data_IF_959896597346
#
_entry.id   IF_959896597346
#
_cell.length_a   1.000
_cell.length_b   1.000
_cell.length_c   1.000
_cell.angle_alpha   90.00
_cell.angle_beta   90.00
_cell.angle_gamma   90.00
#
_symmetry.space_group_name_H-M   'P 1'
#
loop_
_entity.id
_entity.type
_entity.pdbx_description
1 polymer ?
#
# COMPACT_ATOMS: atom_id res chain seq x y z
N UNK A 1 1.56 11.77 -20.82
CA UNK A 1 2.80 11.04 -20.14
C UNK A 1 2.52 10.16 -20.06
N UNK A 2 3.13 8.84 -20.48
CA UNK A 2 2.04 7.41 -19.88
C UNK A 2 3.11 7.21 -18.33
N UNK A 3 4.15 7.26 -18.33
CA UNK A 3 5.67 7.07 -17.56
C UNK A 3 6.21 5.57 -18.33
N UNK A 4 6.02 5.51 -19.16
CA UNK A 4 6.46 4.11 -19.74
C UNK A 4 7.67 4.75 -20.87
N UNK A 5 9.02 4.19 -21.11
CA UNK A 5 9.66 4.91 -21.35
C UNK A 5 11.00 5.89 -20.47
N UNK A 6 10.41 6.10 -19.12
CA UNK A 6 11.54 6.74 -18.25
C UNK A 6 12.60 6.10 -18.17
N UNK A 7 13.89 7.25 -18.90
CA UNK A 7 15.39 7.49 -18.80
C UNK A 7 15.83 8.41 -18.30
N UNK A 8 16.80 8.32 -17.99
CA UNK A 8 18.40 9.53 -17.38
C UNK A 8 18.50 10.03 -18.81
N UNK A 9 18.57 11.30 -19.05
CA UNK A 9 18.84 11.79 -19.68
C UNK A 9 20.48 12.67 -19.73
N UNK A 10 20.44 12.90 -18.17
CA UNK A 10 21.53 13.99 -17.95
C UNK A 10 21.94 13.29 -16.42
N UNK A 11 23.32 13.10 -16.74
CA UNK A 11 23.67 12.99 -14.68
C UNK A 11 25.33 14.07 -15.14
N UNK A 12 25.29 14.23 -14.05
CA UNK A 12 26.16 14.78 -13.46
C UNK A 12 27.29 14.04 -13.41
N UNK A 13 28.62 14.80 -13.39
CA UNK A 13 29.69 13.84 -13.39
C UNK A 13 30.49 14.50 -12.30
N UNK A 14 31.06 14.11 -11.03
CA UNK A 14 31.73 14.22 -9.93
C UNK A 14 31.16 14.35 -8.63
N UNK A 15 31.26 15.65 -7.65
CA UNK A 15 30.61 15.34 -6.22
C UNK A 15 29.31 15.72 -6.25
N UNK A 16 28.21 15.14 -7.16
CA UNK A 16 26.62 14.94 -7.49
C UNK A 16 26.19 16.71 -7.47
N UNK A 17 25.07 16.93 -7.77
CA UNK A 17 24.28 18.26 -7.94
C UNK A 17 23.33 18.45 -6.97
N UNK A 18 22.69 19.93 -7.40
CA UNK A 18 21.33 19.93 -6.86
C UNK A 18 20.52 20.61 -8.21
N UNK A 19 19.88 20.06 -9.03
CA UNK A 19 18.70 20.41 -10.11
C UNK A 19 17.98 20.94 -9.40
N UNK A 20 17.50 22.26 -9.26
CA UNK A 20 16.22 22.54 -8.87
C UNK A 20 15.38 23.01 -9.85
N UNK A 21 15.29 23.87 -11.05
CA UNK A 21 14.42 24.55 -11.50
C UNK A 21 14.71 23.99 -13.10
N UNK A 22 13.81 23.56 -13.86
CA UNK A 22 14.02 22.62 -14.96
C UNK A 22 12.33 23.71 -15.88
N UNK A 23 13.13 23.51 -17.60
CA UNK A 23 12.19 24.48 -18.48
C UNK A 23 12.43 24.18 -20.27
N UNK A 24 11.59 24.24 -20.59
CA UNK A 24 11.81 23.50 -22.04
C UNK A 24 11.88 24.74 -23.29
N UNK A 25 12.96 24.35 -23.80
CA UNK A 25 12.74 25.73 -25.31
C UNK A 25 12.06 24.96 -26.48
N UNK A 26 10.44 25.19 -26.96
CA UNK A 26 10.04 24.33 -27.89
C UNK A 26 10.51 24.75 -29.07
N UNK A 27 11.49 26.22 -29.35
CA UNK A 27 11.83 26.20 -30.90
C UNK A 27 13.34 25.64 -31.09
N UNK A 28 14.27 25.46 -30.07
CA UNK A 28 15.50 25.28 -30.31
C UNK A 28 15.33 23.50 -29.91
N UNK A 29 14.53 23.24 -29.24
CA UNK A 29 14.23 22.07 -28.87
C UNK A 29 15.18 21.23 -27.29
N UNK A 30 15.34 21.89 -26.57
CA UNK A 30 16.28 22.08 -25.87
C UNK A 30 15.63 21.85 -23.90
N UNK A 31 16.46 21.41 -23.58
CA UNK A 31 16.16 21.36 -21.66
C UNK A 31 16.79 22.97 -21.17
N UNK A 32 16.28 23.51 -20.32
CA UNK A 32 17.18 24.25 -19.59
C UNK A 32 16.98 24.27 -18.30
N UNK A 33 17.83 23.93 -17.40
CA UNK A 33 17.79 23.87 -15.93
C UNK A 33 19.16 24.33 -15.03
N UNK A 34 18.76 24.88 -13.68
CA UNK A 34 19.91 25.17 -12.69
C UNK A 34 20.47 24.01 -12.08
N UNK A 35 21.52 24.34 -11.90
CA UNK A 35 22.16 23.39 -10.23
C UNK A 35 22.76 24.25 -9.78
N UNK A 36 21.62 24.20 -8.33
CA UNK A 36 22.22 25.33 -6.68
C UNK A 36 23.75 24.84 -6.46
N UNK A 37 24.03 23.77 -6.74
CA UNK A 37 25.62 23.43 -5.91
C UNK A 37 26.43 24.12 -7.41
N UNK A 38 26.35 23.53 -8.05
CA UNK A 38 27.61 24.22 -9.56
C UNK A 38 27.45 25.60 -9.52
N UNK A 39 26.57 26.60 -8.99
CA UNK A 39 26.35 28.21 -9.51
C UNK A 39 26.10 28.37 -10.63
N UNK A 40 25.39 27.12 -11.54
CA UNK A 40 25.25 27.12 -12.80
C UNK A 40 23.97 27.06 -13.55
N UNK A 41 23.80 27.40 -14.75
CA UNK A 41 22.58 27.45 -15.42
C UNK A 41 23.24 26.29 -16.83
N UNK A 42 22.51 25.18 -17.16
CA UNK A 42 23.01 24.53 -18.40
C UNK A 42 21.73 24.65 -19.65
N UNK A 43 21.88 24.16 -20.72
CA UNK A 43 20.69 23.93 -21.69
C UNK A 43 21.54 22.33 -22.28
N UNK A 44 20.46 21.54 -22.29
CA UNK A 44 21.01 20.41 -23.74
C UNK A 44 20.14 20.16 -24.88
N UNK A 45 19.91 19.15 -25.55
CA UNK A 45 19.07 18.76 -26.32
C UNK A 45 18.42 17.81 -25.15
N UNK A 46 16.81 17.82 -25.89
CA UNK A 46 15.95 16.61 -25.15
C UNK A 46 16.28 15.20 -24.88
N UNK A 47 17.55 14.58 -25.69
CA UNK A 47 17.99 13.65 -25.30
C UNK A 47 19.75 13.44 -24.47
N UNK A 48 19.68 14.63 -24.27
CA UNK A 48 20.88 15.17 -23.01
C UNK A 48 22.05 15.53 -23.74
N UNK A 49 21.80 15.81 -25.55
CA UNK A 49 23.13 15.88 -26.18
C UNK A 49 23.37 17.28 -25.95
N UNK A 50 24.64 17.77 -26.75
CA UNK A 50 24.94 18.83 -27.05
C UNK A 50 24.70 19.92 -26.00
N UNK A 51 25.38 19.72 -24.62
CA UNK A 51 25.60 20.77 -23.60
C UNK A 51 26.19 21.60 -23.78
N UNK A 52 25.30 23.15 -23.33
CA UNK A 52 25.85 24.35 -22.79
C UNK A 52 25.71 24.60 -21.51
N UNK A 53 26.31 25.27 -21.09
CA UNK A 53 27.08 25.71 -20.26
C UNK A 53 26.82 27.69 -20.21
N UNK A 54 25.37 27.94 -20.21
CA UNK A 54 24.65 28.99 -20.41
C UNK A 54 25.48 29.61 -19.58
N UNK A 55 25.71 30.16 -18.00
CA UNK A 55 26.25 30.66 -17.28
C UNK A 55 26.34 29.89 -16.17
N UNK A 56 27.45 30.11 -15.44
CA UNK A 56 28.33 29.57 -14.09
C UNK A 56 28.72 30.57 -13.28
N UNK A 57 28.90 30.61 -12.30
CA UNK A 57 29.87 31.73 -11.07
C UNK A 57 28.35 32.10 -10.43
N UNK A 58 29.28 31.89 -8.74
CA UNK A 58 28.82 32.42 -7.85
C UNK A 58 28.48 34.37 -7.48
N UNK A 59 29.24 34.99 -8.71
CA UNK A 59 28.61 36.26 -8.75
C UNK A 59 27.51 36.69 -9.04
N UNK A 60 26.84 35.91 -9.70
CA UNK A 60 25.48 36.19 -10.30
C UNK A 60 24.27 34.98 -9.72
N UNK A 61 25.26 33.38 -9.72
CA UNK A 61 24.25 32.73 -9.30
C UNK A 61 24.47 32.18 -7.95
N UNK A 62 24.22 32.28 -7.18
CA UNK A 62 24.21 32.14 -5.70
C UNK A 62 23.56 31.20 -4.61
N UNK A 63 22.40 31.14 -4.97
CA UNK A 63 21.63 30.03 -4.52
C UNK A 63 20.38 29.76 -5.63
N UNK A 64 20.60 30.09 -6.71
CA UNK A 64 19.29 29.74 -8.14
C UNK A 64 18.44 28.36 -7.67
N UNK A 65 17.23 28.94 -7.67
CA UNK A 65 15.86 27.83 -7.30
C UNK A 65 14.87 27.60 -8.57
N UNK A 66 14.15 28.39 -9.33
CA UNK A 66 13.33 28.12 -10.44
C UNK A 66 13.92 29.34 -11.70
N UNK A 67 14.43 28.48 -12.86
CA UNK A 67 14.61 28.70 -14.38
C UNK A 67 13.47 28.71 -15.36
N UNK A 68 12.87 29.69 -16.11
CA UNK A 68 12.03 29.88 -16.91
C UNK A 68 12.63 30.78 -18.18
N UNK A 69 12.13 30.93 -19.19
CA UNK A 69 12.69 30.98 -20.64
C UNK A 69 11.26 31.97 -21.43
N UNK A 70 12.19 33.02 -21.65
CA UNK A 70 11.34 33.79 -23.32
C UNK A 70 12.20 34.27 -24.27
N UNK A 71 11.58 34.35 -25.08
CA UNK A 71 12.50 34.23 -26.70
C UNK A 71 13.73 34.25 -26.10
N UNK A 72 14.62 35.70 -26.44
CA UNK A 72 16.42 34.83 -26.76
C UNK A 72 16.87 35.07 -24.73
N UNK A 73 16.09 35.01 -24.06
CA UNK A 73 16.70 35.42 -22.63
C UNK A 73 16.32 34.08 -21.34
N UNK A 74 17.04 33.76 -20.61
CA UNK A 74 16.80 32.85 -19.23
C UNK A 74 16.87 33.93 -18.02
N UNK A 75 15.30 33.28 -17.44
CA UNK A 75 15.14 33.98 -16.26
C UNK A 75 14.83 33.16 -14.81
N UNK A 76 16.07 33.97 -13.76
CA UNK A 76 15.77 32.96 -12.74
C UNK A 76 15.59 33.56 -11.69
N UNK A 77 14.84 32.82 -10.68
CA UNK A 77 15.01 33.35 -9.01
C UNK A 77 16.01 32.74 -8.30
N UNK A 78 16.83 34.05 -7.20
CA UNK A 78 17.80 33.25 -6.75
C UNK A 78 17.56 33.77 -5.12
N UNK A 79 17.71 32.72 -3.89
CA UNK A 79 17.09 32.76 -2.64
C UNK A 79 17.96 33.58 -1.98
N UNK A 80 19.31 33.92 -2.14
CA UNK A 80 20.32 34.41 -1.29
C UNK A 80 20.32 35.86 -1.81
N UNK A 81 20.33 36.41 -2.79
CA UNK A 81 20.17 38.05 -3.37
C UNK A 81 18.92 38.22 -3.37
N UNK A 82 17.23 37.88 -2.79
CA UNK A 82 16.18 37.59 -3.22
C UNK A 82 15.70 38.79 -4.73
N UNK A 83 16.05 37.93 -5.54
CA UNK A 83 16.12 38.31 -6.69
C UNK A 83 15.57 37.52 -8.08
N UNK A 84 14.70 38.59 -8.94
CA UNK A 84 14.82 37.83 -10.43
C UNK A 84 15.31 38.67 -10.90
N UNK A 85 16.36 37.68 -11.55
CA UNK A 85 17.42 38.01 -12.51
C UNK A 85 17.07 37.52 -13.78
N UNK A 86 17.44 37.81 -15.15
CA UNK A 86 17.80 37.30 -16.71
C UNK A 86 18.99 37.22 -17.29
N UNK A 87 19.47 36.56 -18.25
CA UNK A 87 20.56 37.04 -19.36
C UNK A 87 20.16 36.20 -20.29
N UNK A 88 21.16 36.59 -21.26
CA UNK A 88 21.30 35.66 -23.16
C UNK A 88 20.96 34.32 -22.39
N UNK A 89 20.82 33.76 -23.18
CA UNK A 89 20.18 32.20 -23.34
C UNK A 89 20.78 31.00 -23.85
N UNK A 90 22.19 31.35 -24.38
CA UNK A 90 23.31 30.95 -25.21
C UNK A 90 24.13 31.48 -24.93
N UNK A 91 24.79 32.77 -24.47
CA UNK A 91 26.19 33.32 -23.96
C UNK A 91 26.13 33.69 -22.09
N UNK A 92 25.12 33.32 -21.64
CA UNK A 92 24.94 33.99 -19.99
C UNK A 92 25.17 35.96 -20.09
N UNK A 93 25.35 35.95 -21.23
CA UNK A 93 25.70 37.85 -21.12
C UNK A 93 24.84 38.33 -20.98
N UNK A 94 25.11 39.82 -20.68
CA UNK A 94 23.88 40.93 -20.07
C UNK A 94 22.98 40.68 -18.92
N UNK A 95 23.78 39.87 -17.97
CA UNK A 95 23.01 39.60 -16.60
C UNK A 95 22.40 40.67 -15.79
N UNK A 96 20.91 41.30 -15.79
CA UNK A 96 20.36 41.98 -15.18
C UNK A 96 19.22 41.57 -14.21
N UNK A 97 18.78 42.33 -12.87
CA UNK A 97 18.01 42.22 -12.70
C UNK A 97 16.72 42.80 -12.84
N UNK A 98 16.13 41.65 -12.69
CA UNK A 98 14.71 42.56 -13.13
C UNK A 98 13.53 42.39 -12.02
N UNK A 99 13.69 42.00 -10.82
CA UNK A 99 13.04 42.67 -9.73
C UNK A 99 13.89 41.93 -8.92
N UNK A 100 13.48 42.79 -7.51
CA UNK A 100 14.19 42.43 -6.08
C UNK A 100 12.84 42.22 -5.61
N UNK A 101 12.83 40.59 -4.69
CA UNK A 101 11.68 40.59 -3.70
C UNK A 101 11.86 40.77 -2.57
N UNK A 102 10.93 41.27 -1.26
CA UNK A 102 11.23 41.33 0.14
C UNK A 102 11.12 40.05 0.88
N UNK A 103 10.61 39.38 0.02
CA UNK A 103 10.91 37.56 0.68
C UNK A 103 11.61 36.54 -0.24
N UNK A 104 11.85 35.47 0.03
CA UNK A 104 12.65 34.49 -0.85
C UNK A 104 11.53 34.46 -2.04
N UNK A 105 12.22 34.34 -3.76
CA UNK A 105 11.34 33.81 -4.25
C UNK A 105 11.12 32.54 -4.42
N UNK A 106 9.99 31.38 -4.89
CA UNK A 106 10.60 30.24 -5.39
C UNK A 106 10.15 30.36 -6.59
N UNK A 107 9.21 29.90 -7.25
CA UNK A 107 8.61 28.92 -8.55
C UNK A 107 8.45 30.41 -9.22
N UNK A 108 8.91 30.66 -10.66
CA UNK A 108 8.93 31.65 -11.73
C UNK A 108 8.55 30.50 -13.21
N UNK A 109 7.04 31.51 -13.72
CA UNK A 109 6.47 31.20 -14.82
C UNK A 109 6.32 32.12 -15.93
N UNK A 110 6.63 32.28 -16.92
CA UNK A 110 6.56 33.12 -18.15
C UNK A 110 4.99 32.82 -18.01
N UNK A 111 4.13 34.01 -18.19
CA UNK A 111 2.55 33.62 -18.67
C UNK A 111 2.63 34.66 -20.30
N UNK A 112 2.67 33.59 -20.81
CA UNK A 112 2.68 34.19 -22.60
C UNK A 112 1.78 32.58 -23.11
N UNK A 113 0.92 33.34 -24.50
CA UNK A 113 0.45 31.92 -25.09
C UNK A 113 1.53 31.20 -25.78
N UNK A 114 2.47 31.34 -25.94
CA UNK A 114 3.77 31.10 -26.40
C UNK A 114 4.46 30.53 -26.02
N UNK A 115 4.37 30.18 -24.44
CA UNK A 115 4.28 29.12 -23.86
C UNK A 115 3.54 28.03 -23.66
N UNK A 116 2.53 27.79 -24.14
CA UNK A 116 1.83 26.94 -24.08
C UNK A 116 1.38 26.57 -25.65
N UNK A 117 2.12 26.36 -26.60
CA UNK A 117 1.55 26.73 -28.73
C UNK A 117 0.87 25.82 -28.37
N UNK A 118 -0.28 25.38 -29.24
CA UNK A 118 -1.62 24.76 -29.89
C UNK A 118 -0.61 23.38 -30.76
N UNK A 119 -1.27 22.55 -30.25
CA UNK A 119 -0.30 21.55 -30.88
C UNK A 119 -1.59 20.23 -31.06
N UNK A 120 -1.62 19.50 -32.06
CA UNK A 120 -2.85 18.09 -32.15
C UNK A 120 -2.93 17.66 -30.58
N UNK A 121 -4.12 17.30 -30.44
CA UNK A 121 -4.04 16.33 -29.24
C UNK A 121 -4.60 15.28 -29.56
N UNK A 122 -3.70 14.04 -29.41
CA UNK A 122 -4.71 12.31 -29.84
C UNK A 122 -5.67 11.95 -28.72
N UNK A 123 -5.41 12.84 -27.60
CA UNK A 123 -6.84 12.06 -26.80
C UNK A 123 -8.19 12.54 -27.16
N UNK A 124 -8.38 14.09 -28.17
CA UNK A 124 -9.31 14.58 -28.85
C UNK A 124 -9.83 13.73 -30.00
N UNK A 125 -11.12 13.63 -30.12
CA UNK A 125 -11.71 12.04 -31.00
C UNK A 125 -12.49 13.54 -32.00
N UNK A 126 -12.57 13.55 -33.38
CA UNK A 126 -13.67 13.96 -33.69
C UNK A 126 -14.47 13.99 -33.25
N UNK A 127 -15.65 13.01 -32.80
CA UNK A 127 -16.55 13.05 -31.82
C UNK A 127 -16.88 13.87 -30.22
N UNK A 128 -15.79 13.93 -30.11
CA UNK A 128 -15.85 15.08 -28.49
C UNK A 128 -15.67 13.60 -27.73
N UNK A 129 -15.49 12.11 -28.03
CA UNK A 129 -15.56 11.52 -26.93
C UNK A 129 -13.69 10.83 -27.02
N UNK A 130 -13.33 10.69 -25.64
CA UNK A 130 -12.03 10.46 -25.22
C UNK A 130 -11.84 9.42 -25.48
N UNK A 131 -11.10 8.59 -26.29
CA UNK A 131 -10.68 6.88 -26.50
C UNK A 131 -10.17 6.86 -24.85
N UNK A 132 -10.58 7.29 -24.06
CA UNK A 132 -10.07 6.62 -22.59
C UNK A 132 -11.09 6.81 -21.32
N UNK A 133 -11.78 5.79 -20.90
CA UNK A 133 -12.78 5.59 -19.81
C UNK A 133 -12.67 7.04 -18.77
N UNK A 134 -11.34 7.21 -18.74
CA UNK A 134 -11.14 8.27 -17.36
C UNK A 134 -10.38 9.15 -17.93
N UNK A 135 -8.31 8.53 -17.83
CA UNK A 135 -7.45 9.74 -17.56
C UNK A 135 -7.26 9.38 -19.55
N UNK A 136 -6.53 10.09 -20.36
CA UNK A 136 -6.17 10.21 -21.50
C UNK A 136 -4.54 11.02 -21.21
N UNK A 137 -3.96 10.25 -21.24
CA UNK A 137 -2.44 10.99 -21.79
C UNK A 137 -1.51 11.10 -22.46
N UNK A 138 -1.05 12.20 -22.72
CA UNK A 138 -0.48 11.94 -24.51
C UNK A 138 1.00 11.63 -24.07
N UNK A 139 1.14 11.07 -25.18
CA UNK A 139 2.22 9.74 -25.01
C UNK A 139 3.80 10.42 -26.29
N UNK A 140 5.09 9.52 -26.42
CA UNK A 140 5.69 9.90 -27.11
C UNK A 140 4.90 9.75 -28.84
N UNK A 141 5.82 10.72 -29.87
CA UNK A 141 5.36 10.38 -30.74
C UNK A 141 3.60 10.90 -31.25
N UNK A 142 3.19 11.62 -30.10
CA UNK A 142 1.55 12.19 -30.66
C UNK A 142 0.87 10.82 -30.99
N UNK A 143 1.03 9.54 -29.96
CA UNK A 143 -0.11 8.78 -29.43
C UNK A 143 -0.74 9.26 -27.93
N UNK A 144 -1.08 8.40 -27.71
CA UNK A 144 -1.95 8.37 -26.57
C UNK A 144 -1.98 7.40 -25.46
N UNK A 145 -1.79 7.29 -23.90
CA UNK A 145 -2.16 5.76 -23.20
C UNK A 145 -3.27 6.33 -22.24
N UNK A 146 -4.00 5.21 -21.38
CA UNK A 146 -5.33 5.68 -21.03
C UNK A 146 -4.31 5.26 -19.36
N UNK A 147 -4.97 6.14 -18.90
CA UNK A 147 -4.61 5.61 -17.24
C UNK A 147 -5.82 5.65 -16.37
N UNK A 148 -5.40 4.81 -14.84
CA UNK A 148 -7.10 4.77 -14.45
C UNK A 148 -6.88 5.31 -13.01
N UNK A 149 -7.70 6.47 -12.51
CA UNK A 149 -7.76 6.79 -10.94
C UNK A 149 -7.46 6.34 -10.37
N UNK A 150 -6.59 6.63 -8.66
CA UNK A 150 -6.48 5.94 -7.96
C UNK A 150 -7.79 4.70 -7.24
N UNK A 151 -7.02 3.31 -7.25
CA UNK A 151 -8.10 2.86 -6.58
C UNK A 151 -8.46 1.61 -8.20
N UNK A 152 -8.43 2.01 -9.13
CA UNK A 152 -8.82 1.34 -10.40
C UNK A 152 -7.63 0.99 -11.69
N UNK A 153 -8.24 -0.46 -12.15
CA UNK A 153 -7.08 -1.24 -12.87
C UNK A 153 -7.25 -0.72 -13.64
N UNK A 154 -6.46 -0.34 -15.00
CA UNK A 154 -6.63 -0.50 -16.54
C UNK A 154 -6.94 -2.09 -17.09
N UNK A 155 -8.01 -2.02 -18.08
CA UNK A 155 -8.04 -3.32 -17.99
C UNK A 155 -7.62 -3.79 -19.61
N UNK A 156 -8.21 -5.22 -19.99
CA UNK A 156 -6.80 -5.34 -21.52
C UNK A 156 -7.17 -4.83 -22.10
N UNK A 157 -8.49 -4.24 -22.51
CA UNK A 157 -8.78 -3.71 -23.65
C UNK A 157 -7.77 -2.21 -24.17
N UNK A 158 -7.07 -1.78 -22.38
CA UNK A 158 -6.02 -0.79 -22.14
C UNK A 158 -6.58 1.04 -22.78
N UNK A 159 -8.15 0.87 -22.29
CA UNK A 159 -8.89 1.64 -22.75
C UNK A 159 -10.02 2.41 -21.09
N UNK A 160 -10.50 1.07 -20.83
CA UNK A 160 -11.28 0.61 -19.80
C UNK A 160 -10.46 0.91 -18.62
N UNK A 161 -11.16 1.45 -17.52
CA UNK A 161 -10.86 1.10 -16.16
C UNK A 161 -11.58 0.28 -15.55
N UNK A 162 -11.59 -0.48 -14.37
CA UNK A 162 -12.23 -1.34 -13.79
C UNK A 162 -11.76 -0.97 -11.82
N UNK A 163 -12.81 -0.65 -11.10
CA UNK A 163 -12.88 -0.97 -9.68
C UNK A 163 -12.05 -2.02 -9.44
N UNK A 164 -11.30 -2.19 -8.46
CA UNK A 164 -10.09 -3.45 -7.98
C UNK A 164 -10.29 -3.32 -6.65
N UNK A 165 -11.66 -3.70 -5.69
CA UNK A 165 -11.30 -3.41 -4.26
C UNK A 165 -10.79 -4.98 -3.74
N UNK A 166 -9.42 -4.91 -4.23
CA UNK A 166 -8.57 -5.87 -3.65
C UNK A 166 -7.19 -5.57 -3.47
N UNK A 167 -6.80 -5.64 -2.27
CA UNK A 167 -5.84 -4.71 -1.85
C UNK A 167 -4.91 -5.92 -0.27
N UNK A 168 -3.76 -5.76 -0.03
CA UNK A 168 -3.24 -6.09 0.94
C UNK A 168 -3.19 -5.05 1.68
N UNK A 169 -3.74 -5.75 3.35
CA UNK A 169 -4.33 -5.06 4.26
C UNK A 169 -3.65 -5.58 5.22
N UNK A 170 -2.62 -4.73 6.03
CA UNK A 170 -1.44 -5.13 6.91
C UNK A 170 -1.36 -3.61 8.34
N UNK A 171 -1.09 -4.72 9.22
CA UNK A 171 -1.05 -3.52 10.69
C UNK A 171 0.41 -3.78 11.10
N UNK A 172 1.05 -2.57 11.52
CA UNK A 172 1.85 -2.67 12.12
C UNK A 172 1.79 -2.15 13.67
N UNK A 173 2.67 -1.68 14.76
CA UNK A 173 2.03 -1.25 15.90
C UNK A 173 1.36 -0.11 16.17
N UNK A 174 1.80 0.68 15.45
CA UNK A 174 1.42 2.65 15.09
C UNK A 174 0.37 2.98 13.84
N UNK A 175 0.75 1.77 13.00
CA UNK A 175 -0.15 2.02 11.43
C UNK A 175 -0.97 0.91 10.85
N UNK A 176 -1.67 1.39 10.17
CA UNK A 176 -2.51 0.59 9.64
C UNK A 176 -2.91 1.15 8.18
N UNK A 177 -2.44 -0.07 7.44
CA UNK A 177 -1.96 0.68 5.89
C UNK A 177 -3.01 -0.48 4.68
N UNK A 178 -3.36 -0.19 3.98
CA UNK A 178 -4.12 -1.10 2.35
C UNK A 178 -3.74 -0.44 1.53
N UNK A 179 -2.48 -1.41 0.84
CA UNK A 179 -2.05 -1.33 -0.13
C UNK A 179 -2.14 -1.70 -1.36
N UNK A 180 -1.92 -1.51 -2.44
CA UNK A 180 -2.15 -2.24 -4.00
C UNK A 180 -1.54 -3.46 -3.85
N UNK A 181 -2.13 -4.22 -4.71
CA UNK A 181 -1.33 -5.79 -4.17
C UNK A 181 -0.16 -5.75 -5.57
N UNK A 182 0.36 -5.39 -6.57
CA UNK A 182 1.01 -5.14 -7.55
C UNK A 182 2.09 -3.61 -7.54
N UNK A 183 1.35 -2.89 -6.95
CA UNK A 183 1.91 -1.30 -6.83
C UNK A 183 2.33 -1.54 -5.17
N UNK A 184 2.67 -1.85 -4.40
CA UNK A 184 2.61 -1.48 -2.98
C UNK A 184 2.55 0.10 -2.63
N UNK A 185 3.33 0.82 -3.63
CA UNK A 185 3.59 2.28 -3.17
C UNK A 185 2.27 2.93 -3.19
N UNK A 186 1.53 2.40 -3.83
CA UNK A 186 -0.21 3.17 -3.48
C UNK A 186 -0.91 2.28 -2.81
N UNK A 187 -1.07 3.34 -2.05
CA UNK A 187 -1.91 3.28 -0.64
C UNK A 187 -3.42 3.30 -1.45
N UNK A 188 -4.37 1.97 -0.63
CA UNK A 188 -5.69 2.12 -1.38
C UNK A 188 -6.63 1.98 -0.25
N UNK A 189 -6.22 2.24 1.02
CA UNK A 189 -7.04 2.90 1.98
C UNK A 189 -6.26 4.50 2.49
N UNK A 190 -7.37 5.17 3.21
CA UNK A 190 -6.00 6.00 4.57
C UNK A 190 -5.69 5.07 5.16
N UNK A 191 -4.23 5.75 5.41
CA UNK A 191 -3.48 4.81 6.58
C UNK A 191 -3.88 5.56 7.83
N UNK A 192 -4.12 4.98 8.53
CA UNK A 192 -4.44 5.14 10.16
C UNK A 192 -3.20 4.66 10.93
N UNK A 193 -3.35 6.22 11.25
CA UNK A 193 -1.93 6.53 12.49
C UNK A 193 -2.06 6.95 14.08
N UNK A 194 -1.34 7.55 14.13
CA UNK A 194 -1.18 8.31 16.13
C UNK A 194 -1.80 9.35 15.34
N UNK A 195 -3.41 9.81 16.25
CA UNK A 195 -3.83 9.42 17.25
C UNK A 195 -4.60 8.22 17.36
N UNK A 196 -5.19 8.05 16.37
CA UNK A 196 -6.16 7.47 16.47
C UNK A 196 -6.54 5.34 16.85
N UNK A 197 -5.03 5.11 16.01
CA UNK A 197 -4.47 4.18 16.66
C UNK A 197 -2.74 4.41 17.75
N UNK A 198 -2.83 3.39 18.56
CA UNK A 198 -1.83 3.82 19.54
C UNK A 198 -1.33 2.06 19.67
N UNK A 199 -1.58 1.40 19.60
CA UNK A 199 -0.74 0.03 19.93
C UNK A 199 -1.69 -1.37 19.04
N UNK A 200 -1.88 -1.35 17.84
CA UNK A 200 -2.53 -2.36 17.03
C UNK A 200 -2.02 -4.12 16.96
N UNK A 201 -2.49 -4.97 17.09
CA UNK A 201 -1.85 -6.38 16.84
C UNK A 201 -2.55 -7.02 15.98
N UNK A 202 -3.95 -6.90 15.36
CA UNK A 202 -4.48 -7.54 14.94
C UNK A 202 -6.23 -7.01 14.24
N UNK A 203 -6.22 -6.70 12.50
CA UNK A 203 -7.17 -6.32 11.30
C UNK A 203 -7.69 -7.07 11.07
N UNK A 204 -9.27 -6.98 10.67
CA UNK A 204 -9.52 -7.63 10.03
C UNK A 204 -10.65 -6.58 9.28
N UNK A 205 -11.61 -6.89 8.17
CA UNK A 205 -12.31 -6.24 7.53
C UNK A 205 -13.82 -6.98 6.85
N UNK A 206 -14.58 -5.87 6.97
CA UNK A 206 -16.50 -6.50 6.64
C UNK A 206 -16.49 -5.70 4.91
N UNK A 207 -16.28 -6.73 4.21
CA UNK A 207 -16.47 -5.95 2.73
C UNK A 207 -17.44 -5.41 2.27
N UNK A 208 -19.14 -6.02 3.31
CA UNK A 208 -20.31 -5.23 3.00
C UNK A 208 -20.48 -4.25 3.11
N UNK A 209 -19.89 -3.65 4.22
CA UNK A 209 -20.11 -1.98 4.82
C UNK A 209 -18.92 -1.43 4.25
N UNK A 210 -17.60 -1.63 3.82
CA UNK A 210 -16.71 -1.31 3.96
C UNK A 210 -15.62 -0.66 4.83
N UNK A 211 -16.24 -1.81 5.62
CA UNK A 211 -14.94 -1.65 7.19
C UNK A 211 -14.02 -2.17 7.54
N UNK A 212 -13.16 -1.41 8.21
CA UNK A 212 -11.96 -2.41 8.87
C UNK A 212 -11.92 -2.23 10.51
N UNK A 213 -11.90 -3.30 11.31
CA UNK A 213 -11.77 -3.53 12.42
C UNK A 213 -10.21 -3.62 12.59
N UNK A 214 -10.16 -3.23 13.94
CA UNK A 214 -8.80 -3.44 14.65
C UNK A 214 -9.36 -3.93 16.17
N UNK A 215 -7.89 -4.38 16.91
CA UNK A 215 -7.79 -4.53 17.90
C UNK A 215 -6.64 -3.42 18.56
N UNK A 216 -6.71 -2.91 19.30
CA UNK A 216 -5.79 -1.64 20.07
C UNK A 216 -5.59 -2.20 21.24
N UNK A 217 -4.20 -2.86 21.94
CA UNK A 217 -4.17 -3.57 23.42
C UNK A 217 -3.34 -2.19 24.37
N UNK A 218 -3.09 -1.42 23.59
CA UNK A 218 -3.08 -0.17 25.03
C UNK A 218 -4.01 0.34 25.27
N UNK A 219 -4.88 0.45 24.39
CA UNK A 219 -6.34 1.68 25.15
C UNK A 219 -7.69 0.67 25.07
N UNK A 220 -7.12 -1.38 25.14
CA UNK A 220 -7.89 -1.73 25.37
C UNK A 220 -9.55 -2.18 24.79
N UNK A 221 -9.41 -1.98 23.54
CA UNK A 221 -10.16 -1.14 22.60
C UNK A 221 -10.73 -2.33 21.10
N UNK A 222 -11.74 -2.74 20.71
CA UNK A 222 -11.97 -2.89 19.28
C UNK A 222 -13.09 -1.92 18.89
N UNK A 223 -11.82 -1.09 17.27
CA UNK A 223 -12.63 -0.15 16.83
C UNK A 223 -12.86 -0.37 15.42
N UNK A 224 -13.98 0.27 15.19
CA UNK A 224 -13.87 0.18 13.21
C UNK A 224 -13.75 1.53 12.74
N UNK A 225 -14.09 1.41 11.07
CA UNK A 225 -13.84 2.92 10.19
C UNK A 225 -13.83 2.10 9.22
N UNK A 226 -14.60 3.57 8.08
CA UNK A 226 -14.64 2.97 7.10
C UNK A 226 -13.33 2.92 6.07
N UNK A 227 -12.77 2.27 5.27
CA UNK A 227 -12.09 2.42 4.37
C UNK A 227 -11.21 3.74 3.85
N UNK A 228 -12.25 4.84 3.64
CA UNK A 228 -12.19 5.92 3.07
C UNK A 228 -11.38 6.79 4.63
N UNK A 229 -11.38 6.08 5.51
CA UNK A 229 -10.66 7.15 6.63
C UNK A 229 -11.69 7.80 7.64
N UNK A 230 -12.86 7.55 7.31
CA UNK A 230 -14.21 8.15 8.04
C UNK A 230 -14.75 7.33 8.90
N UNK A 231 -15.59 7.66 9.80
CA UNK A 231 -16.19 6.79 10.84
C UNK A 231 -15.21 6.05 11.92
N UNK A 232 -14.29 6.64 12.39
CA UNK A 232 -13.77 6.06 13.53
C UNK A 232 -14.22 6.03 14.72
N UNK A 233 -14.49 5.35 15.28
CA UNK A 233 -15.61 4.46 16.50
C UNK A 233 -15.15 3.37 17.06
N UNK A 234 -15.25 3.65 18.81
CA UNK A 234 -14.82 2.26 19.78
C UNK A 234 -16.42 1.06 19.54
N UNK A 235 -15.87 0.14 19.03
CA UNK A 235 -17.34 -1.04 18.75
C UNK A 235 -17.27 -1.72 20.58
N UNK A 236 -16.29 -1.82 20.61
CA UNK A 236 -15.65 -3.05 22.35
C UNK A 236 -14.87 -2.32 22.99
N UNK A 237 -15.08 -1.70 24.26
CA UNK A 237 -14.35 -1.37 25.26
C UNK A 237 -13.93 -1.88 26.53
N UNK A 238 -14.95 -2.25 27.07
CA UNK A 238 -14.54 -3.43 28.29
C UNK A 238 -14.50 -5.02 28.42
N UNK A 239 -13.77 -5.38 29.36
CA UNK A 239 -13.50 -6.79 29.45
C UNK A 239 -12.54 -7.22 28.05
N UNK A 240 -11.58 -6.41 27.18
CA UNK A 240 -10.78 -6.73 26.67
C UNK A 240 -9.39 -7.22 26.61
N UNK A 241 -8.92 -7.92 27.34
CA UNK A 241 -7.25 -7.59 28.05
C UNK A 241 -6.72 -8.13 26.46
N UNK A 242 -5.78 -7.85 26.31
CA UNK A 242 -4.95 -8.31 25.33
C UNK A 242 -5.76 -9.31 23.28
N UNK A 243 -6.63 -8.59 23.25
CA UNK A 243 -7.02 -9.22 21.64
C UNK A 243 -5.82 -9.33 20.84
N UNK A 244 -5.49 -10.56 20.79
CA UNK A 244 -4.15 -10.57 19.74
C UNK A 244 -4.76 -11.92 17.98
N UNK A 245 -6.33 -12.41 18.48
CA UNK A 245 -6.97 -12.80 17.81
C UNK A 245 -8.04 -11.87 17.14
N UNK A 246 -8.82 -11.66 15.88
CA UNK A 246 -9.93 -11.11 15.88
C UNK A 246 -10.51 -11.62 14.49
N UNK A 247 -11.70 -11.77 14.09
CA UNK A 247 -12.21 -12.22 13.26
C UNK A 247 -13.90 -11.83 13.08
N UNK A 248 -13.89 -11.21 11.35
CA UNK A 248 -15.48 -10.98 10.91
C UNK A 248 -16.36 -12.07 10.56
N UNK A 249 -17.42 -12.36 11.24
CA UNK A 249 -18.22 -13.03 10.90
C UNK A 249 -19.37 -12.28 9.62
N UNK A 250 -19.00 -12.00 8.29
CA UNK A 250 -19.44 -11.55 7.18
C UNK A 250 -20.64 -11.99 6.96
N UNK A 251 -21.16 -12.89 7.13
CA UNK A 251 -22.03 -13.80 6.90
C UNK A 251 -23.34 -13.74 8.19
N UNK A 252 -23.39 -13.83 9.36
CA UNK A 252 -24.05 -13.57 10.35
C UNK A 252 -24.12 -11.99 11.40
N UNK A 253 -22.88 -11.30 10.11
CA UNK A 253 -23.09 -10.04 11.04
C UNK A 253 -22.22 -9.89 13.19
N UNK A 254 -21.43 -10.91 12.76
CA UNK A 254 -20.64 -11.25 14.14
C UNK A 254 -19.16 -10.89 14.78
N UNK A 255 -19.00 -10.29 15.54
CA UNK A 255 -17.38 -10.11 15.46
C UNK A 255 -17.44 -11.01 16.49
N UNK A 256 -15.84 -12.02 16.57
CA UNK A 256 -15.12 -12.74 17.34
C UNK A 256 -14.03 -12.40 17.34
N UNK A 257 -13.55 -12.50 18.97
CA UNK A 257 -12.04 -12.20 19.34
C UNK A 257 -11.74 -12.79 20.72
N UNK A 258 -10.19 -13.12 20.08
CA UNK A 258 -9.50 -13.79 21.37
C UNK A 258 -9.37 -12.49 22.84
N UNK A 259 -9.28 -13.00 24.32
CA UNK A 259 -9.11 -12.22 25.18
C UNK A 259 -8.19 -13.19 25.72
N UNK A 260 -6.89 -12.61 26.41
CA UNK A 260 -5.75 -13.21 27.25
C UNK A 260 -5.21 -12.27 28.20
N UNK A 261 -5.92 -12.78 29.54
CA UNK A 261 -5.70 -12.23 30.78
C UNK A 261 -4.87 -13.09 31.72
N UNK A 262 -4.33 -13.19 32.82
CA UNK A 262 -4.31 -13.86 33.73
C UNK A 262 -5.81 -14.58 34.11
N UNK A 263 -7.14 -13.81 34.76
CA UNK A 263 -8.41 -14.00 34.67
C UNK A 263 -9.34 -14.40 33.39
N UNK A 264 -9.14 -13.93 32.44
CA UNK A 264 -9.67 -14.23 31.20
C UNK A 264 -8.87 -14.90 30.21
N UNK A 265 -9.48 -16.17 29.97
CA UNK A 265 -8.90 -16.73 28.90
C UNK A 265 -9.71 -17.15 27.75
N UNK A 266 -10.45 -16.81 27.00
CA UNK A 266 -11.68 -17.17 26.08
C UNK A 266 -11.93 -16.47 24.65
N UNK A 267 -12.23 -16.72 23.71
CA UNK A 267 -13.09 -16.49 22.94
C UNK A 267 -14.43 -16.02 23.00
N UNK A 268 -14.70 -14.46 22.68
CA UNK A 268 -15.81 -13.84 22.60
C UNK A 268 -16.70 -13.57 21.76
N UNK A 269 -17.54 -13.08 21.56
CA UNK A 269 -18.69 -13.38 20.40
C UNK A 269 -19.35 -11.84 20.57
N UNK A 270 -19.34 -11.18 19.66
CA UNK A 270 -20.76 -9.65 19.80
C UNK A 270 -21.12 -9.58 18.49
N UNK A 271 -22.05 -9.07 18.11
CA UNK A 271 -22.53 -8.28 17.18
C UNK A 271 -21.49 -7.11 16.62
N UNK A 272 -21.38 -6.58 15.62
CA UNK A 272 -20.37 -5.78 14.41
C UNK A 272 -20.23 -4.24 15.00
N UNK A 273 -21.46 -4.64 15.77
CA UNK A 273 -21.90 -2.87 16.82
C UNK A 273 -21.50 -3.17 17.84
N UNK A 274 -21.06 -4.28 18.52
CA UNK A 274 -20.61 -4.57 19.83
C UNK A 274 -21.76 -4.93 21.39
N UNK A 275 -22.66 -4.96 20.57
CA UNK A 275 -24.44 -5.50 21.22
C UNK A 275 -23.80 -6.74 21.59
N UNK A 276 -24.77 -7.55 22.31
CA UNK A 276 -25.12 -8.89 22.92
C UNK A 276 -23.82 -9.61 22.88
N UNK A 277 -22.70 -9.29 23.81
CA UNK A 277 -21.02 -9.66 24.30
C UNK A 277 -21.53 -10.71 24.89
N UNK A 278 -20.85 -12.39 24.29
CA UNK A 278 -20.08 -13.65 24.79
C UNK A 278 -19.11 -13.90 24.63
N UNK A 279 -19.39 -15.34 25.73
CA UNK A 279 -17.92 -16.18 25.67
C UNK A 279 -18.45 -17.34 24.97
N UNK A 280 -17.47 -17.65 23.97
CA UNK A 280 -18.18 -19.24 23.03
C UNK A 280 -17.22 -19.90 23.77
N UNK A 281 -16.01 -20.13 23.82
CA UNK A 281 -14.78 -21.02 24.00
C UNK A 281 -14.21 -20.36 25.49
N UNK A 282 -13.91 -20.90 26.81
CA UNK A 282 -13.00 -20.46 28.07
C UNK A 282 -12.22 -21.74 28.24
N UNK A 283 -11.66 -20.84 29.01
CA UNK A 283 -10.16 -21.49 29.31
C UNK A 283 -8.84 -22.39 28.53
N UNK A 284 -8.47 -21.20 27.58
CA UNK A 284 -7.76 -21.34 27.11
C UNK A 284 -6.54 -20.86 27.51
N UNK A 285 -5.40 -21.20 27.07
CA UNK A 285 -4.18 -20.80 27.54
C UNK A 285 -3.28 -19.87 26.97
N UNK A 286 -2.79 -19.84 26.18
CA UNK A 286 -2.35 -18.60 25.55
C UNK A 286 -3.23 -18.20 24.11
N UNK A 287 -4.08 -17.79 23.82
CA UNK A 287 -4.87 -17.82 22.54
C UNK A 287 -3.77 -16.74 22.01
N UNK A 288 -3.37 -17.00 20.43
CA UNK A 288 -3.37 -16.32 19.88
C UNK A 288 -4.03 -15.80 18.19
N UNK A 289 -4.25 -16.04 17.12
CA UNK A 289 -4.96 -16.39 15.97
C UNK A 289 -5.94 -16.67 15.90
N UNK A 290 -6.51 -16.36 15.34
CA UNK A 290 -7.97 -16.45 15.01
C UNK A 290 -8.72 -16.37 13.98
N UNK A 291 -9.32 -17.36 12.96
CA UNK A 291 -9.75 -17.19 11.69
C UNK A 291 -11.06 -17.72 11.27
N UNK A 292 -12.13 -17.78 10.68
CA UNK A 292 -13.44 -17.96 10.83
C UNK A 292 -13.34 -19.28 9.29
N UNK A 293 -14.54 -19.88 9.72
CA UNK A 293 -15.23 -20.29 8.32
C UNK A 293 -16.53 -19.87 7.92
N UNK A 294 -17.26 -18.52 7.64
CA UNK A 294 -18.69 -18.31 8.54
C UNK A 294 -19.75 -19.75 7.35
N UNK A 295 -19.25 -19.71 6.44
CA UNK A 295 -20.18 -20.95 5.05
C UNK A 295 -20.29 -22.37 6.14
N UNK A 296 -19.34 -22.95 6.70
CA UNK A 296 -19.25 -23.99 7.12
C UNK A 296 -19.22 -23.70 8.73
N UNK A 297 -19.75 -23.10 9.30
CA UNK A 297 -19.77 -22.41 11.01
C UNK A 297 -18.41 -22.85 11.82
N UNK A 298 -17.45 -23.01 10.96
CA UNK A 298 -16.30 -23.51 11.74
C UNK A 298 -15.32 -22.19 12.28
N UNK A 299 -14.72 -22.10 13.34
CA UNK A 299 -13.91 -21.57 13.98
C UNK A 299 -12.66 -21.95 14.12
N UNK A 300 -11.48 -21.17 13.57
CA UNK A 300 -9.82 -22.27 13.88
C UNK A 300 -9.57 -21.34 14.61
N UNK A 301 -8.23 -21.60 15.72
CA UNK A 301 -7.40 -20.29 16.79
C UNK A 301 -6.03 -21.30 16.99
N UNK A 302 -4.96 -20.48 17.21
CA UNK A 302 -3.91 -21.11 18.11
C UNK A 302 -4.08 -21.00 19.32
N UNK A 303 -3.34 -21.96 20.32
CA UNK A 303 -3.45 -21.40 21.31
C UNK A 303 -2.33 -22.23 22.14
N UNK A 304 -0.95 -21.57 22.13
CA UNK A 304 -0.10 -22.00 22.34
C UNK A 304 0.65 -22.35 21.27
N UNK A 305 1.64 -23.54 21.23
CA UNK A 305 1.51 -24.66 20.10
C UNK A 305 0.56 -25.36 20.03
N UNK A 306 -1.01 -25.21 19.92
CA UNK A 306 -2.02 -26.11 19.09
C UNK A 306 -2.24 -25.75 18.35
N UNK A 307 -2.72 -25.93 17.38
CA UNK A 307 -3.79 -25.78 16.79
C UNK A 307 -5.60 -26.04 16.64
N UNK A 308 -6.45 -25.50 16.84
CA UNK A 308 -7.86 -26.31 17.38
C UNK A 308 -8.89 -25.28 16.00
N UNK A 309 -9.78 -26.74 16.37
CA UNK A 309 -11.22 -26.73 15.59
C UNK A 309 -12.22 -26.26 16.44
N UNK A 310 -13.15 -25.84 16.23
CA UNK A 310 -14.85 -26.11 16.59
C UNK A 310 -15.97 -25.16 15.94
N UNK A 311 -16.80 -25.52 16.24
CA UNK A 311 -18.17 -25.03 15.99
C UNK A 311 -17.81 -23.75 16.11
N UNK A 312 -18.91 -22.88 15.48
CA UNK A 312 -19.02 -21.30 15.88
C UNK A 312 -19.55 -20.53 17.17
N UNK A 313 -20.32 -21.70 17.49
CA UNK A 313 -21.37 -21.60 18.52
C UNK A 313 -20.19 -22.27 19.94
N UNK A 314 -19.13 -22.97 19.73
CA UNK A 314 -18.44 -23.19 20.55
C UNK A 314 -18.52 -24.94 20.80
N UNK A 315 -19.34 -25.42 20.32
CA UNK A 315 -19.67 -27.36 20.43
C UNK A 315 -18.25 -27.84 19.73
N UNK A 316 -18.37 -28.92 19.90
CA UNK A 316 -17.24 -29.95 19.15
C UNK A 316 -15.97 -29.34 19.12
N UNK A 317 -15.34 -28.75 20.00
CA UNK A 317 -14.02 -28.62 20.18
C UNK A 317 -12.87 -29.55 20.33
N UNK A 318 -12.00 -29.54 19.20
CA UNK A 318 -10.93 -30.47 19.21
C UNK A 318 -9.80 -29.78 18.75
N UNK A 319 -8.35 -30.54 19.26
CA UNK A 319 -7.20 -29.83 18.80
C UNK A 319 -7.06 -30.85 17.81
N UNK A 320 -6.13 -29.89 16.91
CA UNK A 320 -6.33 -30.25 15.45
C UNK A 320 -4.82 -30.72 15.16
N UNK A 321 -3.99 -29.87 15.61
CA UNK A 321 -2.60 -30.30 16.02
C UNK A 321 -1.92 -30.07 17.14
N UNK A 322 -0.93 -30.62 17.50
CA UNK A 322 -0.12 -30.00 19.06
C UNK A 322 1.50 -29.88 18.17
N UNK A 323 2.05 -29.13 19.25
CA UNK A 323 3.83 -29.42 19.01
C UNK A 323 3.77 -28.30 17.47
N UNK A 324 3.14 -27.52 17.36
CA UNK A 324 3.49 -26.57 15.85
C UNK A 324 4.47 -25.25 15.93
N UNK A 325 5.66 -25.49 17.03
CA UNK A 325 6.57 -24.46 17.46
C UNK A 325 6.18 -22.98 17.23
N UNK A 326 4.83 -22.61 17.82
CA UNK A 326 4.68 -21.21 17.86
C UNK A 326 3.85 -20.74 16.65
N UNK A 327 2.62 -21.22 16.11
CA UNK A 327 1.93 -20.74 14.77
C UNK A 327 1.30 -19.64 15.59
N UNK A 328 1.77 -18.45 14.19
CA UNK A 328 1.63 -17.29 14.61
C UNK A 328 0.85 -16.08 13.44
N UNK A 329 0.48 -16.85 12.25
CA UNK A 329 -0.21 -16.77 11.80
C UNK A 329 -0.81 -17.10 11.01
N UNK A 330 -2.26 -17.17 10.87
CA UNK A 330 -3.20 -18.63 10.48
C UNK A 330 -3.93 -17.73 9.37
N UNK A 331 -4.72 -18.57 7.95
CA UNK A 331 -4.87 -18.33 7.06
C UNK A 331 -6.26 -19.42 6.75
N UNK A 332 -7.10 -18.95 6.33
CA UNK A 332 -8.04 -20.02 5.38
C UNK A 332 -8.12 -19.82 3.90
N UNK A 333 -7.80 -20.77 2.91
CA UNK A 333 -8.34 -20.50 1.82
C UNK A 333 -9.56 -20.90 1.40
N UNK A 334 -10.42 -20.35 1.18
CA UNK A 334 -12.07 -20.67 1.06
C UNK A 334 -12.13 -21.23 -0.37
N UNK A 335 -11.69 -20.98 -1.40
CA UNK A 335 -11.48 -22.25 -2.95
C UNK A 335 -11.13 -23.39 -2.71
N UNK A 336 -10.25 -23.43 -1.77
CA UNK A 336 -9.23 -24.96 -1.95
C UNK A 336 -10.08 -25.78 -0.34
N UNK A 337 -10.69 -25.00 0.24
CA UNK A 337 -11.19 -25.68 1.87
C UNK A 337 -9.76 -25.72 2.48
N UNK A 338 -8.45 -25.28 2.58
CA UNK A 338 -7.34 -25.56 3.40
C UNK A 338 -7.14 -24.75 4.14
N UNK A 339 -6.60 -24.74 5.12
CA UNK A 339 -5.97 -23.85 6.34
C UNK A 339 -4.31 -23.96 6.30
N UNK A 340 -3.70 -22.65 6.39
CA UNK A 340 -2.71 -22.59 6.31
C UNK A 340 -1.85 -22.07 7.71
N UNK A 341 -1.15 -21.75 8.14
CA UNK A 341 -0.19 -21.41 9.01
C UNK A 341 1.15 -21.24 9.06
N UNK A 342 1.85 -19.86 9.59
CA UNK A 342 3.34 -20.00 9.90
C UNK A 342 3.91 -20.42 11.27
N UNK A 343 4.64 -20.87 11.63
CA UNK A 343 5.13 -21.36 12.84
C UNK A 343 6.70 -20.64 12.88
N UNK A 344 6.87 -19.28 13.88
CA UNK A 344 8.04 -18.69 14.04
C UNK A 344 8.96 -19.11 14.80
N UNK A 345 9.31 -20.38 15.41
CA UNK A 345 10.31 -20.71 15.93
C UNK A 345 11.15 -21.63 14.62
N UNK A 346 10.30 -22.36 13.97
CA UNK A 346 10.89 -23.25 13.30
C UNK A 346 11.13 -22.55 11.98
N UNK A 347 10.54 -21.69 11.54
CA UNK A 347 10.47 -20.80 10.54
C UNK A 347 10.00 -21.50 9.26
N UNK A 348 8.91 -22.11 9.85
CA UNK A 348 8.09 -22.97 8.67
C UNK A 348 6.55 -23.00 7.86
N UNK A 349 6.25 -22.84 6.73
CA UNK A 349 4.79 -22.91 6.36
C UNK A 349 4.62 -24.33 6.22
N UNK A 350 2.84 -24.53 7.07
CA UNK A 350 2.38 -25.93 6.64
C UNK A 350 0.52 -25.40 6.47
N UNK A 351 0.64 -26.32 5.81
CA UNK A 351 -1.09 -26.34 5.61
C UNK A 351 -1.52 -27.87 5.53
N UNK A 352 -3.48 -27.87 5.67
CA UNK A 352 -3.76 -29.10 5.94
C UNK A 352 -5.25 -28.72 5.22
N UNK A 353 -5.95 -29.69 4.62
CA UNK A 353 -7.47 -29.92 4.78
C UNK A 353 -8.14 -29.40 6.26
N UNK A 354 -9.56 -28.71 6.12
CA UNK A 354 -10.00 -28.27 7.07
C UNK A 354 -10.71 -28.83 8.18
N UNK A 355 -10.57 -30.47 7.61
CA UNK A 355 -11.21 -31.39 9.05
C UNK A 355 -9.29 -31.76 9.69
N UNK A 356 -8.56 -31.14 9.16
CA UNK A 356 -7.21 -31.51 9.59
C UNK A 356 -6.68 -32.74 9.00
N UNK A 357 -6.66 -33.04 8.24
CA UNK A 357 -6.52 -34.44 7.41
C UNK A 357 -5.24 -33.64 6.32
N UNK A 358 -3.96 -34.01 5.59
CA UNK A 358 -3.08 -33.86 4.59
C UNK A 358 -2.28 -33.12 5.22
N UNK A 359 -1.87 -32.73 6.26
CA UNK A 359 -0.94 -32.12 7.34
C UNK A 359 0.75 -31.78 6.03
N UNK A 360 0.81 -31.12 5.47
CA UNK A 360 2.05 -30.83 4.79
C UNK A 360 2.75 -29.62 5.04
N UNK A 361 4.49 -30.11 5.46
CA UNK A 361 4.75 -28.60 5.55
C UNK A 361 5.36 -28.22 3.66
N UNK A 362 5.61 -26.65 3.34
CA UNK A 362 5.60 -26.66 2.24
C UNK A 362 7.63 -26.98 2.88
N UNK A 363 8.13 -27.60 1.50
CA UNK A 363 9.63 -28.12 1.32
C UNK A 363 10.27 -26.66 0.41
N UNK A 364 9.21 -25.46 -0.04
CA UNK A 364 9.94 -24.46 -0.72
C UNK A 364 10.68 -23.16 -0.01
N UNK A 365 10.08 -23.59 1.35
CA UNK A 365 10.74 -22.69 2.16
C UNK A 365 11.81 -23.05 2.80
N UNK A 366 12.97 -22.75 2.19
CA UNK A 366 14.75 -23.46 3.07
C UNK A 366 14.51 -22.69 4.41
N UNK A 367 14.98 -23.42 4.89
CA UNK A 367 15.71 -23.37 6.42
C UNK A 367 15.99 -22.08 6.54
N UNK A 368 15.74 -21.45 7.69
CA UNK A 368 16.69 -20.09 7.89
C UNK A 368 16.34 -18.63 6.91
N UNK A 369 15.16 -19.36 5.85
CA UNK A 369 14.48 -17.93 5.14
C UNK A 369 13.52 -16.76 6.06
N UNK A 370 12.34 -18.01 7.27
CA UNK A 370 11.58 -16.96 7.89
C UNK A 370 12.93 -17.11 9.72
N UNK A 371 12.92 -16.26 9.96
CA UNK A 371 13.72 -16.25 11.20
C UNK A 371 13.12 -15.46 12.33
N UNK A 372 12.04 -15.18 12.27
CA UNK A 372 10.83 -14.79 13.13
C UNK A 372 9.39 -14.22 12.22
N UNK A 373 8.99 -15.00 12.03
CA UNK A 373 7.29 -14.96 10.99
C UNK A 373 6.81 -13.95 11.92
N UNK A 374 5.83 -13.49 11.04
CA UNK A 374 4.81 -12.48 11.99
C UNK A 374 3.53 -12.43 11.62
N UNK A 375 3.51 -12.59 10.28
CA UNK A 375 2.30 -12.79 9.25
C UNK A 375 2.29 -13.57 8.51
N UNK A 376 1.01 -14.70 7.58
CA UNK A 376 0.43 -15.05 6.65
C UNK A 376 -0.80 -14.20 5.96
N UNK A 377 -0.76 -14.79 4.89
CA UNK A 377 -1.74 -14.39 3.69
C UNK A 377 -2.20 -15.31 2.78
N UNK A 378 -3.13 -14.81 2.14
CA UNK A 378 -3.42 -16.12 1.16
C UNK A 378 -3.73 -15.37 0.25
N UNK A 379 -3.69 -15.43 -1.26
CA UNK A 379 -4.54 -14.94 -2.31
C UNK A 379 -4.27 -15.20 -3.40
N UNK A 380 -5.21 -16.22 -4.36
CA UNK A 380 -5.27 -16.83 -5.27
C UNK A 380 -3.73 -18.10 -5.13
N UNK A 381 -2.80 -17.91 -6.25
CA UNK A 381 -1.81 -19.19 -6.38
C UNK A 381 -0.89 -18.79 -5.06
N UNK A 382 -0.84 -17.54 -4.56
CA UNK A 382 1.00 -17.07 -3.65
C UNK A 382 0.48 -16.89 -1.97
N UNK A 383 1.58 -16.98 -2.00
CA UNK A 383 0.97 -16.60 -0.05
C UNK A 383 2.03 -15.38 0.29
N UNK A 384 1.76 -14.70 1.11
CA UNK A 384 2.35 -13.39 1.61
C UNK A 384 3.23 -14.30 3.23
N UNK A 385 3.88 -14.04 2.90
CA UNK A 385 4.35 -13.79 4.19
C UNK A 385 4.97 -12.28 4.90
N UNK A 386 5.18 -12.60 6.54
CA UNK A 386 5.83 -11.19 6.86
C UNK A 386 6.71 -11.80 8.16
N UNK A 387 8.12 -11.34 8.00
CA UNK A 387 9.23 -11.83 9.00
C UNK A 387 9.95 -10.75 9.45
N UNK A 388 9.45 -10.37 11.22
CA UNK A 388 10.26 -9.83 11.81
C UNK A 388 11.54 -9.56 12.16
N UNK A 389 12.27 -10.65 11.80
CA UNK A 389 13.82 -10.98 11.96
C UNK A 389 14.16 -10.28 10.51
N UNK A 390 14.07 -10.69 9.92
CA UNK A 390 14.90 -9.95 8.65
C UNK A 390 14.10 -8.78 8.03
N UNK A 391 13.04 -8.27 8.87
CA UNK A 391 12.64 -7.19 9.06
C UNK A 391 11.70 -7.20 6.95
N UNK A 392 11.22 -8.05 6.50
CA UNK A 392 10.74 -8.12 5.20
C UNK A 392 9.84 -8.76 4.84
N UNK A 393 8.68 -8.46 3.99
CA UNK A 393 7.68 -8.93 3.63
C UNK A 393 7.98 -9.87 2.06
N UNK A 394 7.18 -10.54 1.90
CA UNK A 394 7.60 -11.21 0.09
C UNK A 394 6.00 -12.34 0.00
N UNK A 395 6.63 -12.63 -1.15
CA UNK A 395 5.59 -14.20 -1.50
C UNK A 395 6.65 -15.05 -1.78
N UNK A 396 5.56 -16.45 -1.92
CA UNK A 396 6.05 -17.30 -2.15
C UNK A 396 4.78 -18.41 -2.72
N UNK A 397 4.81 -18.78 -3.63
CA UNK A 397 3.47 -20.09 -4.48
C UNK A 397 3.38 -20.91 -3.51
N UNK A 398 1.74 -20.66 -3.24
CA UNK A 398 1.36 -21.62 -2.59
C UNK A 398 1.15 -23.13 -2.20
N UNK A 399 1.52 -24.05 -3.63
CA UNK A 399 1.69 -25.03 -4.17
C UNK A 399 2.40 -25.88 -3.34
N UNK A 400 3.77 -25.08 -3.04
CA UNK A 400 5.37 -25.78 -2.51
C UNK A 400 6.20 -24.64 -1.47
N UNK A 401 5.77 -23.02 -1.53
CA UNK A 401 6.56 -22.12 -0.76
C UNK A 401 7.63 -21.94 -1.46
N UNK A 402 7.65 -22.12 -3.05
CA UNK A 402 8.09 -21.99 -3.87
C UNK A 402 8.85 -20.23 -4.14
N UNK A 403 9.31 -20.39 -5.24
CA UNK A 403 9.18 -18.90 -6.17
C UNK A 403 9.32 -17.87 -5.11
N UNK A 404 10.61 -17.86 -4.12
CA UNK A 404 10.63 -16.89 -3.00
C UNK A 404 11.09 -15.71 -3.52
N UNK A 405 10.02 -14.50 -3.15
CA UNK A 405 10.11 -13.05 -3.64
C UNK A 405 10.20 -12.14 -2.38
N UNK A 406 11.30 -11.60 -2.16
CA UNK A 406 11.07 -10.41 -1.27
C UNK A 406 10.58 -9.13 -2.03
N UNK A 407 9.43 -8.26 -1.66
CA UNK A 407 8.69 -7.72 -1.98
C UNK A 407 9.28 -6.08 -1.39
N UNK A 408 9.68 -6.08 0.00
CA UNK A 408 9.82 -4.97 0.90
C UNK A 408 10.64 -5.53 1.77
N UNK A 409 11.62 -4.12 2.57
CA UNK A 409 12.36 -4.56 3.56
C UNK A 409 12.24 -3.12 4.29
N UNK A 410 12.45 -2.88 5.70
CA UNK A 410 12.06 -2.15 6.27
C UNK A 410 10.87 -2.47 6.75
N UNK A 411 9.97 -3.24 7.07
CA UNK A 411 8.80 -3.41 7.16
C UNK A 411 8.18 -3.39 8.78
N UNK A 412 8.92 -3.85 9.40
CA UNK A 412 9.20 -4.08 10.98
C UNK A 412 8.54 -2.78 12.14
N UNK A 413 8.04 -3.51 13.17
CA UNK A 413 7.21 -4.57 13.30
C UNK A 413 6.12 -4.45 12.34
N UNK A 414 5.80 -5.81 12.02
CA UNK A 414 4.24 -6.17 11.01
C UNK A 414 3.80 -6.76 12.00
N UNK A 415 2.54 -6.56 12.76
CA UNK A 415 1.76 -7.47 13.93
C UNK A 415 0.96 -7.88 12.97
N UNK A 416 0.02 -7.54 11.87
CA UNK A 416 -0.74 -9.26 11.13
C UNK A 416 -0.91 -8.11 9.72
N UNK A 417 -1.45 -9.26 8.54
CA UNK A 417 -1.59 -9.26 7.56
C UNK A 417 -2.18 -9.81 6.89
N UNK A 418 -3.78 -9.36 5.99
CA UNK A 418 -4.42 -9.76 5.21
C UNK A 418 -4.83 -9.62 3.99
N UNK A 419 -5.44 -10.37 3.08
CA UNK A 419 -5.98 -9.97 1.73
C UNK A 419 -7.26 -9.65 1.67
N UNK A 420 -7.88 -7.90 1.30
CA UNK A 420 -8.99 -7.14 1.38
C UNK A 420 -9.63 -8.05 0.12
N UNK A 421 -10.83 -8.64 -0.16
CA UNK A 421 -11.40 -9.27 -1.61
C UNK A 421 -12.88 -9.10 -1.29
N UNK A 422 -13.32 -8.32 -2.16
CA UNK A 422 -14.54 -7.97 -1.96
C UNK A 422 -15.62 -9.23 -2.77
N UNK A 423 -14.96 -9.95 -3.40
CA UNK A 423 -16.06 -10.89 -4.16
C UNK A 423 -15.73 -12.56 -3.13
N UNK A 424 -15.09 -12.42 -2.11
CA UNK A 424 -14.91 -13.52 -1.46
C UNK A 424 -16.34 -13.47 -0.18
N UNK A 425 -16.61 -12.43 0.07
CA UNK A 425 -17.59 -12.23 1.12
C UNK A 425 -19.02 -11.46 0.23
N UNK A 426 -18.92 -11.19 -1.01
CA UNK A 426 -20.18 -10.67 -1.77
C UNK A 426 -20.63 -12.15 -2.56
N UNK A 427 -20.13 -13.04 -2.60
CA UNK A 427 -20.15 -13.71 -4.05
C UNK A 427 -20.94 -15.32 -3.09
N UNK A 428 -21.43 -14.95 -1.91
CA UNK A 428 -22.59 -15.60 -1.12
C UNK A 428 -24.24 -15.81 -1.61
N UNK A 429 -24.34 -15.39 -3.00
CA UNK A 429 -25.58 -15.39 -3.96
C UNK A 429 -25.98 -17.20 -3.97
N UNK A 430 -25.38 -18.10 -3.30
CA UNK A 430 -25.90 -19.55 -3.58
C UNK A 430 -26.55 -19.52 -1.78
N UNK A 431 -26.88 -18.53 -1.51
CA UNK A 431 -27.47 -18.82 0.15
C UNK A 431 -28.91 -17.84 0.14
N UNK A 432 -30.09 -17.94 -1.50
CA UNK A 432 -31.07 -17.58 -1.17
C UNK A 432 -31.78 -19.35 -0.45
N UNK A 433 -32.04 -18.86 0.70
CA UNK A 433 -33.56 -18.94 1.51
C UNK A 433 -34.50 -20.43 0.67
N UNK A 434 -33.78 -21.30 0.71
CA UNK A 434 -34.55 -22.38 1.00
C UNK A 434 -35.45 -22.90 2.38
N UNK A 435 -36.05 -21.82 2.95
CA UNK A 435 -36.77 -22.23 3.93
C UNK A 435 -37.99 -22.31 3.83
N UNK A 436 -38.31 -23.96 3.05
CA UNK A 436 -40.00 -24.74 3.03
C UNK A 436 -40.46 -24.57 4.10
N UNK A 437 -41.50 -23.82 4.37
CA UNK A 437 -42.21 -23.47 5.33
C UNK A 437 -42.88 -24.73 6.00
#
# INVERSE_FOLDING_TARGET
>A
MSGEARRTIHRETGSGGWPNGLTVDYMERRIVWIDARSDAIYSALYDGSGLIEVLRGHEYLSHPFAVTMYGGEVYWTDWRTNTLAKANKWTGNNVTVVQRTNTQPFDLQVYHPSRQPQAPNPCATADGQSPCSHLCLISYNQTFSCACPHLMKLQADKHTCKESRQFLLYARQTEIRGVDIDNPYYNYIISFTVPDIDNVTVVDYDALENRIYWSDVRTQTIKRAFINGTGVETVVSADLPNAHGLAVDWVSRNLFWTSYDVNKKQINVARLDGSFKNAVIQGLDKPHCLVLHPILGKLYWTDGDNISVANMDGSNHTTLFTNQRSPIGLSVDYDSEQLYWVSSENGTISRCKLDGSGLEVLDGVKPGKLTKASALAIMGDKLWWADQGTDQIGTCDKSDGGNWKVLRNNTSPMTHMKIYNESMQTDTGRISLTVSH
#
